data_IF_370597782758
#
_entry.id   IF_370597782758
#
_cell.length_a   1.000
_cell.length_b   1.000
_cell.length_c   1.000
_cell.angle_alpha   90.00
_cell.angle_beta   90.00
_cell.angle_gamma   90.00
#
_symmetry.space_group_name_H-M   'P 1'
#
loop_
_entity.id
_entity.type
_entity.pdbx_description
1 polymer ?
#
# COMPACT_ATOMS: atom_id res chain seq x y z
N UNK A 1 -13.23 -35.84 7.20
CA UNK A 1 -13.55 -35.14 8.56
C UNK A 1 -12.99 -34.34 9.39
N UNK A 2 -13.68 -32.81 9.01
CA UNK A 2 -12.58 -31.82 9.39
C UNK A 2 -12.34 -31.68 11.19
N UNK A 3 -11.68 -32.14 12.47
CA UNK A 3 -11.51 -31.87 13.09
C UNK A 3 -11.73 -30.68 13.61
N UNK A 4 -12.40 -30.12 14.02
CA UNK A 4 -12.98 -29.25 14.78
C UNK A 4 -14.41 -28.52 15.41
N UNK A 5 -15.04 -28.99 14.17
CA UNK A 5 -16.71 -28.52 14.37
C UNK A 5 -17.02 -29.08 15.84
N UNK A 6 -17.69 -29.28 16.88
CA UNK A 6 -18.62 -29.73 17.99
C UNK A 6 -19.85 -29.58 17.98
N UNK A 7 -20.14 -28.95 17.29
CA UNK A 7 -21.50 -28.53 16.69
C UNK A 7 -22.25 -29.21 15.53
N UNK A 8 -23.41 -30.17 15.69
CA UNK A 8 -24.15 -30.72 14.48
C UNK A 8 -24.97 -29.84 13.63
N UNK A 9 -25.34 -28.77 14.16
CA UNK A 9 -26.31 -28.27 13.15
C UNK A 9 -25.47 -26.60 13.20
N UNK A 10 -26.12 -25.89 12.07
CA UNK A 10 -25.84 -24.07 11.80
C UNK A 10 -27.19 -23.86 11.90
N UNK A 11 -27.33 -22.54 12.86
CA UNK A 11 -28.49 -22.00 12.85
C UNK A 11 -28.32 -20.58 12.35
N UNK A 12 -29.38 -20.36 11.23
CA UNK A 12 -29.14 -18.78 10.64
C UNK A 12 -30.51 -18.38 11.23
N UNK A 13 -30.51 -17.17 12.30
CA UNK A 13 -31.47 -16.59 12.65
C UNK A 13 -31.58 -15.04 11.83
N UNK A 14 -32.79 -14.72 11.94
CA UNK A 14 -33.57 -13.87 11.02
C UNK A 14 -34.06 -13.07 12.23
N UNK A 15 -33.54 -11.35 11.94
CA UNK A 15 -34.53 -10.66 13.08
C UNK A 15 -34.74 -9.52 12.56
N UNK A 16 -35.34 -8.62 13.01
CA UNK A 16 -35.73 -7.68 12.40
C UNK A 16 -34.46 -6.32 13.30
N UNK A 17 -34.74 -5.66 12.25
CA UNK A 17 -33.39 -4.21 12.80
C UNK A 17 -34.34 -3.43 13.16
N UNK A 18 -34.10 -3.39 14.20
CA UNK A 18 -35.27 -2.18 15.06
C UNK A 18 -33.92 -1.63 16.15
N UNK A 19 -34.09 -0.35 15.88
CA UNK A 19 -33.37 1.00 16.64
C UNK A 19 -33.23 0.73 18.39
N UNK A 20 -34.34 -0.38 18.71
CA UNK A 20 -34.21 -0.65 20.30
C UNK A 20 -33.84 -1.94 20.56
N UNK A 21 -33.90 -3.02 20.09
CA UNK A 21 -33.95 -4.09 19.88
C UNK A 21 -34.35 -5.59 18.89
N UNK A 22 -33.25 -5.60 17.65
CA UNK A 22 -33.69 -7.14 17.30
C UNK A 22 -34.57 -7.99 17.64
N UNK A 23 -35.70 -8.04 17.68
CA UNK A 23 -36.52 -9.07 17.58
C UNK A 23 -36.82 -10.19 16.77
N UNK A 24 -36.74 -11.55 17.47
CA UNK A 24 -36.78 -12.72 16.35
C UNK A 24 -37.73 -13.03 15.72
N UNK A 25 -37.65 -13.10 14.32
CA UNK A 25 -38.23 -12.86 13.33
C UNK A 25 -38.77 -14.77 12.89
N UNK A 26 -37.59 -15.40 12.82
CA UNK A 26 -37.57 -16.97 12.82
C UNK A 26 -36.21 -17.73 12.46
N UNK A 27 -35.95 -18.96 11.84
CA UNK A 27 -35.05 -19.56 11.87
C UNK A 27 -34.47 -20.35 10.92
N UNK A 28 -33.82 -20.62 10.33
CA UNK A 28 -33.66 -21.92 9.34
C UNK A 28 -32.21 -23.17 10.63
N UNK A 29 -32.42 -23.82 10.25
CA UNK A 29 -31.49 -24.97 11.12
C UNK A 29 -30.93 -25.87 9.38
N UNK A 30 -29.73 -25.81 10.10
CA UNK A 30 -29.04 -27.17 8.75
C UNK A 30 -28.32 -27.94 9.60
N UNK A 31 -28.26 -29.46 9.30
CA UNK A 31 -27.48 -30.45 9.74
C UNK A 31 -26.32 -30.23 9.13
N UNK A 32 -25.23 -30.11 9.85
CA UNK A 32 -23.58 -30.09 8.76
C UNK A 32 -23.48 -31.48 8.37
N UNK A 33 -23.84 -32.19 8.38
CA UNK A 33 -23.68 -33.61 7.70
C UNK A 33 -24.13 -33.38 6.41
N UNK A 34 -25.43 -32.99 5.86
CA UNK A 34 -26.18 -32.69 4.66
C UNK A 34 -25.46 -31.67 3.99
N UNK A 35 -24.90 -30.83 4.51
CA UNK A 35 -24.30 -30.05 3.83
C UNK A 35 -23.14 -29.97 3.15
N UNK A 36 -23.11 -30.18 1.57
CA UNK A 36 -22.25 -30.61 0.33
C UNK A 36 -20.88 -30.19 0.70
N UNK A 37 -19.86 -30.61 0.22
CA UNK A 37 -18.62 -29.88 -0.07
C UNK A 37 -18.61 -29.40 -1.78
N UNK A 38 -18.05 -28.27 -1.73
CA UNK A 38 -17.43 -27.79 -2.72
C UNK A 38 -16.16 -27.29 -3.13
N UNK A 39 -15.74 -27.90 -4.15
CA UNK A 39 -14.19 -27.45 -4.50
C UNK A 39 -14.01 -27.02 -5.84
N UNK A 40 -13.49 -25.50 -5.80
CA UNK A 40 -13.35 -25.29 -7.40
C UNK A 40 -12.44 -25.70 -8.52
N UNK A 41 -12.80 -26.34 -9.27
CA UNK A 41 -13.62 -25.28 -9.92
C UNK A 41 -15.31 -25.41 -10.55
N UNK A 42 -16.11 -26.30 -9.18
CA UNK A 42 -17.17 -26.76 -9.03
C UNK A 42 -17.96 -25.54 -9.22
N UNK A 43 -19.27 -25.72 -9.78
CA UNK A 43 -20.17 -24.43 -10.43
C UNK A 43 -20.75 -23.80 -8.99
N UNK A 44 -21.22 -22.85 -8.62
CA UNK A 44 -21.38 -22.36 -7.73
C UNK A 44 -22.61 -22.83 -7.19
N UNK A 45 -23.02 -23.13 -6.23
CA UNK A 45 -24.48 -23.96 -5.83
C UNK A 45 -25.79 -23.05 -6.14
N UNK A 46 -27.03 -23.49 -6.52
CA UNK A 46 -27.75 -22.47 -6.69
C UNK A 46 -28.08 -22.14 -5.12
N UNK A 47 -28.80 -20.84 -5.15
CA UNK A 47 -29.90 -21.25 -4.02
C UNK A 47 -30.74 -21.40 -3.42
N UNK A 48 -31.21 -21.80 -2.53
CA UNK A 48 -32.31 -22.86 -2.10
C UNK A 48 -33.66 -22.19 -1.54
N UNK A 49 -34.80 -22.10 -1.22
CA UNK A 49 -35.96 -21.63 -0.53
C UNK A 49 -36.14 -22.43 1.16
N UNK A 50 -35.72 -21.85 1.83
CA UNK A 50 -35.89 -22.14 3.16
C UNK A 50 -36.94 -21.79 4.37
N UNK A 51 -37.58 -22.25 4.37
CA UNK A 51 -39.07 -22.16 5.61
C UNK A 51 -38.40 -21.81 6.56
N UNK A 52 -38.41 -20.52 6.86
CA UNK A 52 -38.50 -20.22 8.50
C UNK A 52 -39.18 -20.68 9.35
N UNK A 53 -38.74 -21.35 10.50
CA UNK A 53 -38.73 -22.23 11.75
C UNK A 53 -39.01 -21.00 13.31
N UNK A 54 -39.82 -21.89 14.19
CA UNK A 54 -39.48 -20.54 15.44
C UNK A 54 -38.77 -21.26 16.06
N UNK A 55 -39.37 -20.89 17.61
CA UNK A 55 -37.77 -21.30 18.75
C UNK A 55 -38.53 -23.46 19.02
N UNK A 56 -39.47 -23.35 19.33
CA UNK A 56 -40.47 -24.60 18.94
C UNK A 56 -39.81 -26.01 18.03
N UNK A 57 -39.63 -25.49 16.68
CA UNK A 57 -39.41 -26.27 15.54
C UNK A 57 -40.60 -26.40 14.71
N UNK A 58 -41.51 -25.56 14.91
CA UNK A 58 -42.52 -25.24 13.87
C UNK A 58 -42.10 -24.58 12.96
N UNK A 59 -43.03 -24.86 11.85
CA UNK A 59 -42.56 -24.09 10.40
C UNK A 59 -44.09 -22.93 10.02
N UNK A 60 -43.10 -21.53 10.24
CA UNK A 60 -43.78 -20.47 10.33
C UNK A 60 -44.46 -20.46 9.29
N UNK A 61 -45.98 -20.28 9.08
CA UNK A 61 -46.91 -19.87 8.07
C UNK A 61 -46.72 -18.67 7.16
N UNK A 62 -45.24 -18.29 7.39
CA UNK A 62 -45.14 -16.90 6.11
C UNK A 62 -43.67 -16.92 6.83
N UNK A 63 -42.95 -16.82 5.33
CA UNK A 63 -41.05 -16.47 5.36
C UNK A 63 -40.45 -17.51 5.03
N UNK A 64 -40.07 -17.01 4.25
CA UNK A 64 -38.83 -17.93 3.62
C UNK A 64 -37.96 -16.91 3.14
N UNK A 65 -36.46 -17.71 3.39
CA UNK A 65 -35.02 -17.37 3.39
C UNK A 65 -34.23 -18.34 2.10
N UNK A 66 -34.01 -17.19 1.22
CA UNK A 66 -33.07 -17.91 0.28
C UNK A 66 -31.53 -18.10 0.49
N UNK A 67 -30.82 -19.15 0.46
CA UNK A 67 -29.56 -19.79 1.04
C UNK A 67 -28.98 -20.31 -0.17
N UNK A 68 -27.49 -20.46 -0.04
CA UNK A 68 -26.97 -21.54 -0.36
C UNK A 68 -25.93 -21.49 0.94
N UNK A 69 -25.72 -22.78 1.04
CA UNK A 69 -24.26 -23.37 2.20
C UNK A 69 -23.77 -24.46 1.88
N UNK A 70 -22.44 -24.63 1.94
CA UNK A 70 -21.84 -25.49 1.80
C UNK A 70 -20.53 -25.58 2.52
N UNK A 71 -19.77 -26.59 2.64
CA UNK A 71 -18.81 -26.95 2.96
C UNK A 71 -17.49 -26.04 2.11
N UNK A 72 -16.99 -25.22 2.23
CA UNK A 72 -15.84 -24.85 0.99
C UNK A 72 -14.31 -25.09 1.65
N UNK A 73 -13.35 -24.68 0.25
CA UNK A 73 -12.07 -24.65 0.48
C UNK A 73 -11.34 -23.76 0.88
N UNK A 74 -9.98 -23.48 1.19
CA UNK A 74 -9.42 -21.87 0.77
C UNK A 74 -9.52 -21.69 -0.66
N UNK A 75 -8.85 -22.69 -1.76
CA UNK A 75 -9.83 -22.16 -3.39
C UNK A 75 -11.04 -21.26 -3.55
N UNK A 76 -11.96 -21.59 -2.74
CA UNK A 76 -13.81 -21.14 -2.64
C UNK A 76 -12.91 -19.44 -2.42
N UNK A 77 -13.73 -18.78 -3.37
CA UNK A 77 -14.18 -17.37 -3.56
C UNK A 77 -13.93 -16.75 -2.32
N UNK A 78 -15.16 -17.66 -1.25
CA UNK A 78 -15.87 -17.09 -0.04
C UNK A 78 -14.35 -16.95 0.86
N UNK A 79 -13.68 -18.22 0.85
CA UNK A 79 -12.74 -17.46 1.83
C UNK A 79 -11.86 -16.31 2.01
N UNK A 80 -11.63 -15.66 1.49
CA UNK A 80 -11.07 -14.13 1.74
C UNK A 80 -11.58 -13.45 2.19
N UNK A 81 -13.75 -13.74 2.31
CA UNK A 81 -14.25 -12.80 2.91
C UNK A 81 -15.05 -13.52 4.38
N UNK A 82 -14.45 -14.31 4.45
CA UNK A 82 -14.95 -15.31 5.74
C UNK A 82 -14.70 -14.55 6.92
N UNK A 83 -15.39 -14.76 7.94
CA UNK A 83 -15.04 -14.30 9.45
C UNK A 83 -15.49 -15.30 10.59
N UNK A 84 -14.48 -15.45 11.09
CA UNK A 84 -14.18 -16.21 12.46
C UNK A 84 -15.68 -16.15 13.65
N UNK A 85 -16.53 -16.53 13.81
CA UNK A 85 -17.52 -16.93 14.92
C UNK A 85 -17.20 -16.14 15.92
N UNK A 86 -15.77 -15.91 16.34
CA UNK A 86 -15.82 -15.54 17.86
C UNK A 86 -15.54 -14.17 17.76
N UNK A 87 -16.04 -13.24 16.21
CA UNK A 87 -15.92 -11.86 16.45
C UNK A 87 -17.08 -11.28 15.90
N UNK A 88 -17.25 -11.02 17.45
CA UNK A 88 -18.84 -10.31 17.77
C UNK A 88 -18.25 -8.90 18.51
N UNK A 89 -17.42 -8.03 17.66
CA UNK A 89 -17.48 -6.56 17.78
C UNK A 89 -19.06 -6.53 18.11
N UNK A 90 -19.21 -5.16 19.48
CA UNK A 90 -20.07 -3.99 19.71
C UNK A 90 -20.06 -2.98 18.55
N UNK A 91 -18.87 -3.06 17.45
CA UNK A 91 -18.66 -2.55 16.33
C UNK A 91 -19.46 -2.90 15.35
N UNK A 92 -19.94 -1.69 14.66
CA UNK A 92 -20.68 -1.63 13.23
C UNK A 92 -19.47 -2.59 12.29
N UNK A 93 -20.19 -4.21 11.89
CA UNK A 93 -19.92 -5.09 10.94
C UNK A 93 -18.99 -4.59 9.74
N UNK A 94 -19.25 -3.50 9.39
CA UNK A 94 -18.48 -3.19 7.76
C UNK A 94 -17.48 -2.67 8.22
N UNK A 95 -17.35 -1.74 9.24
CA UNK A 95 -15.80 -1.33 10.10
C UNK A 95 -14.99 -2.01 10.40
N UNK A 96 -15.66 -3.14 10.64
CA UNK A 96 -14.74 -4.19 11.13
C UNK A 96 -13.65 -5.15 10.31
N UNK A 97 -14.85 -5.14 9.03
CA UNK A 97 -14.71 -6.00 8.04
C UNK A 97 -13.23 -5.56 7.30
N UNK A 98 -12.93 -4.40 7.12
CA UNK A 98 -12.12 -3.51 6.77
C UNK A 98 -10.53 -4.00 7.67
N UNK A 99 -10.38 -3.95 8.77
CA UNK A 99 -9.36 -4.40 9.78
C UNK A 99 -9.09 -5.44 9.53
N UNK A 100 -10.41 -6.87 9.45
CA UNK A 100 -9.74 -8.14 9.47
C UNK A 100 -9.18 -8.92 8.56
N UNK A 101 -9.96 -8.24 6.95
CA UNK A 101 -9.98 -9.11 5.80
C UNK A 101 -8.25 -8.94 5.73
N UNK A 102 -8.08 -10.38 4.84
CA UNK A 102 -6.82 -10.11 3.90
C UNK A 102 -6.97 -8.92 2.99
N UNK A 103 -5.60 -7.85 2.70
CA UNK A 103 -5.88 -6.98 1.52
C UNK A 103 -4.06 -6.50 0.85
N UNK A 104 -4.72 -6.68 -0.48
CA UNK A 104 -3.09 -6.72 -0.99
C UNK A 104 -3.31 -4.37 -1.12
N UNK A 105 -2.17 -4.26 -1.22
CA UNK A 105 -1.94 -2.50 -1.28
C UNK A 105 -0.69 -2.42 -2.74
N UNK A 106 -1.48 -1.37 -3.25
CA UNK A 106 -0.62 -1.03 -4.00
C UNK A 106 0.27 0.23 -3.59
N UNK A 107 1.41 -0.25 -3.71
CA UNK A 107 2.24 1.50 -3.70
C UNK A 107 2.29 2.07 -4.93
N UNK A 108 2.36 3.33 -4.64
CA UNK A 108 2.66 4.03 -5.40
C UNK A 108 3.75 3.75 -6.57
N UNK A 109 3.76 4.13 -8.06
CA UNK A 109 5.13 4.23 -8.22
C UNK A 109 5.76 5.31 -8.39
N UNK A 110 7.39 5.77 -7.80
CA UNK A 110 8.15 6.65 -7.24
C UNK A 110 8.76 7.35 -8.86
N UNK A 111 9.26 8.48 -9.22
CA UNK A 111 9.70 8.67 -9.95
C UNK A 111 10.22 9.97 -10.04
N UNK A 112 11.90 9.86 -10.01
CA UNK A 112 12.84 11.06 -10.10
C UNK A 112 12.18 12.30 -10.96
N UNK A 113 12.39 13.49 -10.44
CA UNK A 113 11.52 14.10 -11.28
C UNK A 113 13.30 15.75 -11.36
N UNK A 114 13.08 15.26 -12.26
CA UNK A 114 14.71 16.41 -12.79
C UNK A 114 14.32 17.79 -13.01
N UNK A 115 14.81 18.74 -12.59
CA UNK A 115 14.39 20.17 -12.97
C UNK A 115 15.64 21.05 -13.31
N UNK A 116 16.54 21.08 -14.05
CA UNK A 116 16.92 22.32 -14.21
C UNK A 116 17.08 23.55 -14.62
N UNK A 117 16.58 24.45 -13.68
CA UNK A 117 16.51 26.12 -13.93
C UNK A 117 17.48 26.56 -14.63
N UNK A 118 17.32 27.32 -15.50
CA UNK A 118 18.29 27.70 -16.49
C UNK A 118 18.60 29.31 -16.62
N UNK A 119 17.19 29.42 -17.10
CA UNK A 119 17.13 31.57 -17.01
C UNK A 119 16.03 31.79 -16.68
N UNK A 120 15.19 33.01 -16.28
CA UNK A 120 14.39 34.00 -16.03
C UNK A 120 14.53 35.26 -17.51
N UNK A 121 13.29 35.98 -17.80
CA UNK A 121 13.38 36.96 -18.42
C UNK A 121 11.80 37.63 -18.30
N UNK A 122 12.05 39.30 -18.81
CA UNK A 122 11.51 39.60 -18.18
C UNK A 122 10.61 40.35 -17.13
N UNK A 123 11.92 39.52 -16.07
CA UNK A 123 11.39 39.81 -14.26
C UNK A 123 11.72 41.08 -13.76
N UNK A 124 10.51 41.71 -13.15
CA UNK A 124 10.61 42.84 -13.02
C UNK A 124 10.36 43.20 -11.62
N UNK A 125 11.03 43.62 -10.32
CA UNK A 125 10.81 43.91 -9.26
C UNK A 125 10.35 45.12 -8.83
N UNK A 126 9.58 44.90 -7.35
CA UNK A 126 8.34 45.74 -7.39
C UNK A 126 8.84 47.30 -6.90
N UNK A 127 10.09 46.93 -6.43
CA UNK A 127 11.03 48.11 -6.06
C UNK A 127 12.59 48.55 -7.32
N UNK A 128 11.76 49.37 -7.98
CA UNK A 128 13.32 49.78 -9.11
C UNK A 128 14.27 50.35 -8.30
N UNK A 129 14.52 51.10 -7.39
CA UNK A 129 15.07 51.91 -6.50
C UNK A 129 16.68 50.82 -6.14
N UNK A 130 16.67 49.75 -5.95
CA UNK A 130 17.62 48.73 -5.08
C UNK A 130 17.84 47.74 -6.53
N UNK A 131 19.01 47.32 -5.95
CA UNK A 131 19.30 45.84 -7.09
C UNK A 131 18.97 44.77 -6.69
N UNK A 132 18.11 44.38 -7.44
CA UNK A 132 17.38 43.30 -7.28
C UNK A 132 18.12 41.80 -6.56
N UNK A 133 17.57 40.83 -5.71
CA UNK A 133 18.35 39.70 -5.13
C UNK A 133 17.54 38.62 -5.49
N UNK A 134 18.03 38.37 -6.45
CA UNK A 134 16.46 37.12 -6.97
C UNK A 134 17.09 35.66 -6.93
N UNK A 135 16.15 34.55 -6.79
CA UNK A 135 16.47 33.40 -7.00
C UNK A 135 14.96 32.76 -7.64
N UNK A 136 15.22 31.33 -7.59
CA UNK A 136 14.06 30.47 -8.15
C UNK A 136 13.85 29.62 -7.31
N UNK A 137 12.80 29.18 -7.02
CA UNK A 137 12.03 27.90 -5.94
C UNK A 137 11.51 27.09 -7.12
N UNK A 138 11.84 26.03 -6.59
CA UNK A 138 11.60 24.80 -7.25
C UNK A 138 10.68 23.55 -6.39
N UNK A 139 9.17 23.68 -6.01
CA UNK A 139 8.80 23.15 -5.21
C UNK A 139 7.68 21.95 -5.77
N UNK A 140 7.35 20.74 -4.92
CA UNK A 140 6.63 19.28 -5.20
C UNK A 140 5.78 19.37 -3.96
N UNK A 141 4.60 19.13 -3.99
CA UNK A 141 4.18 19.48 -2.37
C UNK A 141 4.27 20.07 -1.02
N UNK A 142 4.81 19.39 -0.19
CA UNK A 142 6.01 19.78 0.80
C UNK A 142 7.87 19.93 0.12
N UNK A 143 8.22 19.74 -0.28
CA UNK A 143 9.64 19.61 -1.06
C UNK A 143 9.99 21.15 -1.34
N UNK A 144 10.97 21.67 -1.46
CA UNK A 144 11.18 23.02 -1.43
C UNK A 144 12.93 23.39 -1.95
N UNK A 145 13.06 23.44 -3.27
CA UNK A 145 14.38 23.80 -3.07
C UNK A 145 14.67 25.30 -3.69
N UNK A 146 15.71 25.50 -4.09
CA UNK A 146 15.92 27.00 -4.63
C UNK A 146 17.02 26.83 -4.88
N UNK A 147 17.67 28.07 -6.07
CA UNK A 147 18.54 28.24 -7.06
C UNK A 147 19.43 29.29 -6.01
N UNK A 148 20.51 29.40 -6.27
CA UNK A 148 21.23 30.61 -5.54
C UNK A 148 21.08 32.04 -5.57
N UNK A 149 21.02 33.01 -4.85
CA UNK A 149 20.60 34.17 -5.46
C UNK A 149 21.08 35.41 -5.97
N UNK A 150 21.21 35.61 -7.51
CA UNK A 150 21.38 36.68 -8.14
C UNK A 150 21.36 37.93 -7.76
N UNK A 151 22.78 38.71 -7.91
CA UNK A 151 21.97 40.47 -8.10
C UNK A 151 22.24 40.91 -8.93
N UNK A 152 21.89 41.57 -9.81
CA UNK A 152 21.97 41.94 -11.69
C UNK A 152 20.69 42.91 -11.58
N UNK A 153 21.22 43.97 -12.51
CA UNK A 153 20.50 45.31 -12.49
C UNK A 153 19.95 44.97 -14.31
N UNK A 154 20.14 43.64 -14.77
CA UNK A 154 19.42 43.17 -15.96
C UNK A 154 18.51 42.76 -15.85
N UNK A 155 17.57 42.66 -16.87
CA UNK A 155 16.38 41.91 -17.08
C UNK A 155 16.50 40.48 -17.53
N UNK A 156 17.69 39.69 -17.27
CA UNK A 156 17.89 38.45 -17.79
C UNK A 156 18.87 38.01 -16.49
N UNK A 157 18.27 36.99 -15.70
CA UNK A 157 19.33 35.95 -15.12
C UNK A 157 19.27 34.65 -15.17
N UNK A 158 20.48 34.20 -15.32
CA UNK A 158 20.94 32.85 -15.78
C UNK A 158 21.45 32.20 -14.16
N UNK A 159 20.59 31.00 -14.06
CA UNK A 159 20.89 30.25 -12.65
C UNK A 159 21.97 29.00 -13.27
N UNK A 160 21.13 28.49 -14.33
CA UNK A 160 21.67 26.80 -14.42
C UNK A 160 21.84 25.95 -13.43
N UNK A 161 20.87 25.77 -12.32
CA UNK A 161 21.30 24.98 -11.65
C UNK A 161 20.09 23.31 -11.82
N UNK A 162 20.33 22.49 -11.41
CA UNK A 162 19.74 21.49 -11.60
C UNK A 162 19.45 20.82 -10.18
N UNK A 163 17.94 20.40 -9.55
CA UNK A 163 17.15 19.97 -8.64
C UNK A 163 16.93 18.63 -9.05
N UNK A 164 16.74 17.87 -7.66
CA UNK A 164 16.24 16.62 -8.30
C UNK A 164 15.19 16.27 -7.23
N UNK A 165 13.76 16.11 -7.54
CA UNK A 165 12.39 15.70 -6.73
C UNK A 165 12.48 14.32 -6.81
N UNK A 166 11.08 13.87 -6.03
CA UNK A 166 10.68 12.53 -6.01
C UNK A 166 9.24 12.80 -5.71
N UNK A 167 8.50 12.18 -7.08
CA UNK A 167 7.28 11.98 -7.16
C UNK A 167 6.29 10.91 -6.95
N UNK A 168 5.31 10.22 -6.72
CA UNK A 168 4.32 9.42 -6.97
C UNK A 168 3.59 9.23 -7.45
N UNK A 169 3.42 8.36 -8.35
CA UNK A 169 2.36 7.88 -9.62
C UNK A 169 1.43 7.23 -9.08
N UNK A 170 -0.33 7.43 -8.99
CA UNK A 170 -0.50 8.56 -9.94
C UNK A 170 -0.34 9.70 -9.09
N UNK A 171 -0.11 11.23 -10.18
CA UNK A 171 0.70 12.19 -9.35
C UNK A 171 -0.63 13.10 -8.27
N UNK A 172 -0.58 13.63 -7.28
CA UNK A 172 -1.46 14.47 -6.60
C UNK A 172 -0.78 15.96 -6.80
N UNK A 173 0.41 15.88 -6.59
CA UNK A 173 1.22 17.49 -6.90
C UNK A 173 1.59 17.76 -7.78
N UNK A 174 1.43 19.45 -8.41
CA UNK A 174 2.22 19.93 -9.18
C UNK A 174 3.62 20.29 -9.06
N UNK A 175 4.32 20.16 -10.11
CA UNK A 175 5.44 21.37 -10.35
C UNK A 175 5.35 22.09 -9.79
N UNK A 176 5.72 23.35 -9.04
CA UNK A 176 5.77 24.82 -8.66
C UNK A 176 7.07 25.32 -8.99
N UNK A 177 7.08 26.14 -9.88
CA UNK A 177 8.15 27.31 -9.89
C UNK A 177 7.78 28.67 -9.89
N UNK A 178 8.96 29.23 -8.99
CA UNK A 178 8.46 30.50 -8.84
C UNK A 178 9.74 31.38 -9.06
N UNK A 179 9.53 32.47 -9.16
CA UNK A 179 10.74 33.24 -8.97
C UNK A 179 10.98 34.57 -7.52
N UNK A 180 10.94 35.00 -7.23
CA UNK A 180 11.75 35.64 -5.91
C UNK A 180 12.53 36.54 -5.75
N UNK A 181 12.20 37.59 -5.37
CA UNK A 181 12.94 38.69 -4.69
C UNK A 181 13.20 38.60 -3.31
N UNK A 182 14.33 38.69 -2.27
CA UNK A 182 14.69 38.94 -1.34
C UNK A 182 14.73 40.30 -1.09
N UNK A 183 14.04 41.15 -0.15
CA UNK A 183 13.62 42.47 0.09
C UNK A 183 14.28 42.87 1.55
N UNK A 184 14.58 42.08 1.89
CA UNK A 184 15.09 42.08 3.47
C UNK A 184 15.60 40.87 4.49
N UNK A 185 15.99 40.76 5.55
CA UNK A 185 15.98 39.29 6.14
C UNK A 185 15.13 38.96 6.60
N UNK A 186 14.77 37.61 5.91
CA UNK A 186 13.22 36.37 5.97
C UNK A 186 12.46 37.22 5.41
N UNK A 187 12.15 38.31 4.70
CA UNK A 187 11.17 38.95 3.72
C UNK A 187 11.77 38.16 2.13
N UNK A 188 10.81 37.62 1.30
CA UNK A 188 10.98 37.10 0.15
C UNK A 188 10.03 38.22 -0.17
N UNK A 189 10.24 38.12 -1.34
CA UNK A 189 8.54 38.87 -2.51
C UNK A 189 8.39 38.27 -3.70
N UNK A 190 7.54 37.11 -4.11
CA UNK A 190 6.98 36.58 -5.13
C UNK A 190 6.97 37.33 -6.70
N UNK A 191 7.78 37.07 -7.24
CA UNK A 191 7.23 38.06 -8.70
C UNK A 191 6.51 37.67 -9.50
N UNK A 192 6.54 36.16 -9.69
CA UNK A 192 5.51 35.18 -10.30
C UNK A 192 5.97 33.62 -10.26
N UNK A 193 4.75 33.21 -10.70
CA UNK A 193 5.07 31.56 -10.72
C UNK A 193 4.15 30.64 -11.25
N UNK A 194 4.56 29.52 -11.73
CA UNK A 194 3.70 28.52 -12.80
C UNK A 194 3.62 27.09 -12.37
N UNK A 195 2.49 26.64 -12.22
CA UNK A 195 2.08 25.77 -12.24
C UNK A 195 2.10 24.46 -13.16
N UNK A 196 3.18 23.39 -13.15
CA UNK A 196 3.17 22.58 -14.23
C UNK A 196 2.73 20.64 -12.98
N UNK A 197 1.40 20.45 -14.17
CA UNK A 197 1.20 19.54 -13.79
C UNK A 197 1.94 18.12 -14.34
N UNK A 198 2.20 17.34 -13.06
CA UNK A 198 3.43 16.54 -13.41
C UNK A 198 2.77 15.01 -14.30
N UNK A 199 1.89 15.21 -15.08
CA UNK A 199 1.06 14.53 -15.71
C UNK A 199 2.06 15.23 -17.32
N UNK A 200 1.88 16.03 -17.19
CA UNK A 200 2.58 16.74 -18.93
C UNK A 200 3.93 16.88 -18.58
N UNK A 201 4.65 16.21 -18.26
CA UNK A 201 5.92 16.50 -18.30
C UNK A 201 6.29 15.24 -18.96
N UNK A 202 7.30 15.25 -20.02
CA UNK A 202 8.09 14.35 -20.55
C UNK A 202 8.81 13.13 -19.92
N UNK A 203 8.85 11.73 -19.83
CA UNK A 203 8.98 10.36 -19.02
C UNK A 203 10.12 10.29 -20.16
N UNK A 204 11.53 10.11 -19.17
CA UNK A 204 12.42 9.78 -19.53
C UNK A 204 13.15 8.69 -19.52
N UNK A 205 13.48 7.88 -20.11
CA UNK A 205 13.85 5.75 -20.10
C UNK A 205 15.24 5.76 -20.49
N UNK A 206 15.92 6.59 -21.61
CA UNK A 206 16.78 6.51 -21.98
C UNK A 206 18.33 7.71 -21.94
N UNK A 207 19.41 7.60 -22.64
CA UNK A 207 19.80 9.07 -22.58
C UNK A 207 19.62 10.03 -23.18
N UNK A 208 18.53 10.28 -24.08
CA UNK A 208 18.00 10.89 -24.61
C UNK A 208 17.90 12.73 -23.97
N UNK A 209 18.45 14.02 -25.33
CA UNK A 209 18.43 15.12 -24.95
C UNK A 209 16.73 15.85 -24.54
N UNK A 210 16.16 15.51 -23.16
CA UNK A 210 14.93 16.40 -22.98
C UNK A 210 15.31 18.34 -23.32
N UNK A 211 14.69 18.00 -24.29
CA UNK A 211 13.76 19.97 -24.53
C UNK A 211 13.58 20.65 -23.29
N UNK A 212 14.39 21.29 -23.79
CA UNK A 212 14.15 22.53 -22.46
C UNK A 212 12.74 23.91 -23.12
N UNK A 213 12.37 24.15 -22.22
CA UNK A 213 10.73 25.18 -22.45
C UNK A 213 10.80 26.00 -21.81
N UNK A 214 10.03 27.22 -22.15
CA UNK A 214 9.92 28.01 -22.01
C UNK A 214 8.88 28.42 -21.15
N UNK A 215 8.09 28.65 -19.81
CA UNK A 215 7.03 29.10 -19.17
C UNK A 215 7.01 30.33 -18.60
N UNK A 216 5.76 30.72 -18.50
CA UNK A 216 5.05 32.08 -18.20
C UNK A 216 4.65 31.84 -17.48
N UNK A 217 5.29 32.87 -16.70
CA UNK A 217 5.08 32.70 -14.69
C UNK A 217 3.42 33.39 -14.85
N UNK A 218 3.15 33.71 -13.67
CA UNK A 218 1.41 34.30 -13.09
C UNK A 218 1.68 35.14 -12.06
N UNK A 219 1.51 36.34 -11.84
CA UNK A 219 1.55 37.02 -10.81
C UNK A 219 0.98 36.77 -9.46
N UNK A 220 1.34 36.71 -8.51
CA UNK A 220 0.61 36.18 -7.44
C UNK A 220 -0.89 37.04 -7.45
N UNK A 221 -1.72 36.74 -7.04
CA UNK A 221 -3.21 37.49 -6.99
C UNK A 221 -3.06 38.51 -5.48
N UNK A 222 -2.52 39.37 -5.81
CA UNK A 222 -2.89 40.40 -4.67
C UNK A 222 -4.41 40.65 -5.20
N UNK A 223 -4.92 40.97 -3.96
CA UNK A 223 -6.54 41.49 -4.27
C UNK A 223 -6.55 43.45 -3.84
N UNK A 224 -6.17 43.62 -5.63
CA UNK A 224 -6.42 45.62 -5.67
C UNK A 224 -6.91 45.13 -6.71
N UNK A 225 -8.22 45.82 -6.64
CA UNK A 225 -9.45 45.82 -7.72
C UNK A 225 -9.22 46.77 -8.82
N UNK A 226 -7.75 47.83 -8.41
CA UNK A 226 -7.54 49.24 -9.15
C UNK A 226 -7.25 48.82 -10.37
N UNK A 227 -6.29 47.42 -10.82
CA UNK A 227 -5.41 47.14 -11.80
C UNK A 227 -5.95 46.21 -13.22
N UNK A 228 -7.35 46.50 -13.48
CA UNK A 228 -7.96 46.17 -14.52
C UNK A 228 -7.29 46.77 -15.93
N UNK A 229 -6.28 47.02 -15.62
CA UNK A 229 -5.47 47.61 -17.07
C UNK A 229 -4.82 46.27 -17.29
N UNK A 230 -4.75 45.47 -18.67
CA UNK A 230 -3.89 44.75 -19.35
C UNK A 230 -2.68 44.40 -18.53
N UNK A 231 -1.32 44.98 -17.97
CA UNK A 231 -0.26 44.84 -17.49
C UNK A 231 0.37 43.35 -18.12
N UNK A 232 1.06 44.01 -19.29
CA UNK A 232 1.49 42.59 -20.07
C UNK A 232 2.59 41.76 -19.42
N UNK A 233 2.06 41.03 -18.52
CA UNK A 233 2.75 40.38 -17.46
C UNK A 233 3.51 39.27 -18.60
N UNK A 234 4.78 39.51 -18.94
CA UNK A 234 6.12 38.57 -19.68
C UNK A 234 7.24 38.22 -19.08
N UNK A 235 6.92 38.03 -17.74
CA UNK A 235 7.90 37.53 -16.98
C UNK A 235 8.01 35.74 -17.32
N UNK A 236 8.83 35.25 -17.92
CA UNK A 236 9.46 33.74 -18.82
C UNK A 236 10.20 33.25 -17.58
N UNK A 237 10.31 31.56 -17.10
CA UNK A 237 11.30 31.08 -16.67
C UNK A 237 11.43 29.88 -17.49
N UNK A 238 12.96 29.58 -18.18
CA UNK A 238 13.31 28.61 -18.77
C UNK A 238 13.88 27.82 -18.33
N UNK A 239 12.93 26.16 -18.01
CA UNK A 239 13.79 24.93 -18.10
C UNK A 239 13.70 23.71 -18.64
N UNK A 240 14.49 22.91 -17.92
CA UNK A 240 14.42 21.64 -18.71
C UNK A 240 13.71 20.62 -17.45
N UNK A 241 12.86 20.15 -17.93
CA UNK A 241 12.81 19.10 -16.99
C UNK A 241 11.57 18.29 -17.74
N UNK A 242 12.09 16.38 -16.70
CA UNK A 242 11.45 15.23 -17.05
C UNK A 242 11.60 14.20 -15.57
N UNK A 243 10.17 13.68 -15.74
CA UNK A 243 10.59 12.60 -15.21
C UNK A 243 11.54 11.04 -15.71
N UNK A 244 12.76 11.00 -14.67
CA UNK A 244 13.45 9.95 -14.93
C UNK A 244 12.82 8.78 -14.67
N UNK A 245 12.72 7.78 -15.78
CA UNK A 245 12.72 6.71 -15.66
C UNK A 245 13.07 5.58 -15.28
N UNK A 246 14.77 5.92 -16.22
CA UNK A 246 15.94 5.09 -16.31
C UNK A 246 16.05 4.45 -15.05
N UNK A 247 16.02 5.05 -13.66
CA UNK A 247 16.46 4.49 -12.56
C UNK A 247 15.81 3.94 -11.67
N UNK A 248 15.91 3.19 -10.28
CA UNK A 248 14.92 2.64 -9.60
C UNK A 248 15.21 4.02 -8.31
N UNK A 249 13.75 4.75 -8.13
CA UNK A 249 13.51 5.69 -6.86
C UNK A 249 14.04 5.21 -5.35
N UNK A 250 15.16 5.33 -4.39
CA UNK A 250 15.46 4.68 -3.78
C UNK A 250 14.54 5.22 -2.28
N UNK A 251 13.42 4.70 -1.81
CA UNK A 251 12.55 4.47 -0.68
C UNK A 251 13.08 3.90 0.39
N UNK A 252 14.06 2.78 0.43
CA UNK A 252 15.07 2.46 1.75
C UNK A 252 16.80 2.19 1.09
N UNK A 253 17.01 1.74 2.25
CA UNK A 253 18.73 1.81 1.87
C UNK A 253 18.60 0.33 0.90
N UNK A 254 19.53 0.31 -0.50
CA UNK A 254 20.04 -0.60 -0.96
C UNK A 254 19.93 -2.10 -0.56
N UNK A 255 20.61 -2.59 0.89
CA UNK A 255 21.32 -3.55 1.10
C UNK A 255 19.48 -4.04 1.95
N UNK A 256 18.07 -3.36 1.72
CA UNK A 256 17.20 -3.62 2.51
C UNK A 256 16.04 -3.66 1.54
N UNK A 257 16.29 -2.59 0.09
CA UNK A 257 15.38 -2.72 -1.03
C UNK A 257 15.22 -4.22 -1.57
N UNK A 258 13.92 -4.46 -2.18
CA UNK A 258 13.10 -5.89 -2.16
C UNK A 258 12.93 -5.57 -3.75
N UNK A 259 12.85 -4.15 -4.67
CA UNK A 259 12.96 -4.13 -5.54
C UNK A 259 14.17 -3.11 -6.25
N UNK A 260 14.93 -3.51 -7.24
CA UNK A 260 16.00 -2.63 -7.32
C UNK A 260 15.31 -2.08 -9.29
N UNK A 261 14.31 -2.72 -9.69
CA UNK A 261 14.15 -2.01 -11.27
C UNK A 261 13.84 -0.92 -11.31
N UNK A 262 14.10 0.00 -12.44
CA UNK A 262 13.96 0.93 -12.70
C UNK A 262 12.53 1.09 -12.89
N UNK A 263 11.89 2.87 -12.63
CA UNK A 263 10.32 3.32 -12.50
C UNK A 263 9.66 2.91 -13.65
N UNK A 264 10.37 3.24 -14.95
CA UNK A 264 10.15 2.65 -16.59
C UNK A 264 9.68 1.06 -16.45
N UNK A 265 8.57 0.56 -16.50
CA UNK A 265 8.18 -0.60 -17.04
C UNK A 265 9.07 -1.48 -18.39
N UNK A 266 9.14 0.12 -19.40
CA UNK A 266 9.49 -0.69 -20.63
C UNK A 266 11.29 -1.29 -20.69
N UNK A 267 11.73 -0.98 -19.85
CA UNK A 267 13.15 -1.55 -18.95
C UNK A 267 13.72 -2.86 -18.35
N UNK A 268 12.19 -2.84 -18.17
CA UNK A 268 11.82 -4.16 -17.32
C UNK A 268 12.14 -5.70 -17.89
N UNK A 269 12.72 -6.60 -17.57
CA UNK A 269 13.36 -7.87 -18.11
C UNK A 269 11.99 -8.50 -18.28
N UNK A 270 12.46 -9.67 -18.92
CA UNK A 270 11.02 -11.06 -18.49
C UNK A 270 11.26 -11.52 -16.92
N UNK A 271 10.25 -11.85 -16.01
CA UNK A 271 10.33 -12.48 -14.99
C UNK A 271 10.85 -13.97 -15.70
N UNK A 272 12.27 -13.89 -14.25
CA UNK A 272 12.91 -15.48 -14.41
C UNK A 272 12.16 -16.47 -13.51
N UNK A 273 10.83 -16.37 -13.25
CA UNK A 273 10.36 -17.35 -12.14
C UNK A 273 8.92 -16.74 -11.83
N UNK A 274 8.67 -17.80 -11.09
CA UNK A 274 7.15 -17.72 -10.08
C UNK A 274 7.30 -17.75 -8.65
N UNK A 275 7.33 -16.86 -7.19
CA UNK A 275 6.97 -17.16 -6.40
C UNK A 275 5.45 -17.33 -5.51
N UNK A 276 5.36 -18.66 -5.09
CA UNK A 276 4.29 -18.85 -4.14
C UNK A 276 4.90 -18.96 -2.87
N UNK A 277 4.21 -18.37 -2.08
CA UNK A 277 4.31 -18.08 -0.39
C UNK A 277 2.81 -18.30 0.55
N UNK A 278 3.26 -19.88 0.63
CA UNK A 278 2.12 -20.57 1.58
C UNK A 278 2.26 -19.74 3.03
N UNK A 279 1.39 -18.76 3.48
CA UNK A 279 1.49 -18.57 5.63
C UNK A 279 0.53 -19.30 6.03
N UNK A 280 0.97 -20.52 6.93
CA UNK A 280 0.09 -21.51 7.23
C UNK A 280 -0.87 -21.21 8.70
N UNK A 281 0.80 -20.81 9.50
CA UNK A 281 0.62 -20.04 10.84
C UNK A 281 1.39 -19.50 11.48
N UNK A 282 1.29 -19.19 12.39
CA UNK A 282 2.55 -18.42 13.41
C UNK A 282 2.19 -19.09 14.70
N UNK A 283 2.84 -19.37 16.01
CA UNK A 283 3.06 -19.98 16.92
C UNK A 283 4.06 -19.57 17.70
N UNK A 284 3.20 -19.55 19.10
CA UNK A 284 3.79 -19.23 20.23
C UNK A 284 3.96 -17.44 20.27
N UNK A 285 3.13 -16.55 19.86
CA UNK A 285 3.13 -15.24 19.56
C UNK A 285 2.76 -15.06 20.70
N UNK A 286 3.64 -14.06 21.61
CA UNK A 286 3.02 -13.23 22.90
C UNK A 286 2.00 -11.99 22.90
N UNK A 287 1.31 -12.02 24.16
CA UNK A 287 0.20 -10.64 23.89
C UNK A 287 1.56 -9.86 24.52
N UNK A 288 1.01 -8.89 23.56
CA UNK A 288 2.14 -7.18 23.86
C UNK A 288 1.28 -6.42 24.89
N UNK A 289 -0.54 -6.66 25.04
CA UNK A 289 -0.91 -6.22 26.58
C UNK A 289 -1.72 -6.96 27.12
N UNK A 290 -1.99 -6.31 28.54
CA UNK A 290 -2.52 -6.93 29.08
C UNK A 290 -4.55 -6.90 29.48
N UNK A 291 -4.87 -5.83 28.44
CA UNK A 291 -6.10 -5.72 28.02
C UNK A 291 -6.61 -6.36 26.77
N UNK A 292 -7.54 -6.98 26.78
CA UNK A 292 -8.10 -7.24 25.53
C UNK A 292 -7.96 -6.91 23.95
N UNK A 293 -6.82 -7.20 23.49
CA UNK A 293 -6.17 -6.58 22.12
C UNK A 293 -6.60 -7.54 21.32
N UNK A 294 -6.91 -7.74 19.81
CA UNK A 294 -7.14 -8.87 19.26
C UNK A 294 -6.50 -9.30 18.58
N UNK A 295 -5.70 -10.20 18.33
CA UNK A 295 -4.60 -11.23 17.84
C UNK A 295 -3.93 -10.70 16.57
N UNK A 296 -2.81 -11.43 16.66
CA UNK A 296 -1.63 -10.41 15.68
C UNK A 296 -2.04 -10.79 14.30
N UNK A 297 -2.10 -9.28 12.77
CA UNK A 297 -2.27 -9.30 12.34
C UNK A 297 -0.66 -9.85 11.50
N UNK A 298 -0.18 -10.20 10.09
CA UNK A 298 0.57 -10.45 9.65
C UNK A 298 0.42 -9.79 8.56
N UNK A 299 1.29 -8.50 8.58
CA UNK A 299 1.63 -7.49 7.14
C UNK A 299 2.85 -8.50 6.61
N UNK A 300 2.75 -8.67 5.17
CA UNK A 300 3.36 -9.42 4.78
C UNK A 300 3.94 -8.17 3.44
N UNK A 301 5.09 -7.70 3.70
CA UNK A 301 5.76 -6.90 2.88
C UNK A 301 6.68 -7.24 1.88
N UNK A 302 6.64 -7.33 0.74
CA UNK A 302 6.46 -7.96 -0.48
C UNK A 302 6.72 -6.96 -2.12
N UNK A 303 8.04 -7.55 -2.30
CA UNK A 303 7.68 -6.94 -4.05
C UNK A 303 6.70 -7.14 -5.09
N UNK A 304 5.16 -6.75 -4.87
CA UNK A 304 4.46 -7.02 -6.45
C UNK A 304 5.21 -6.65 -7.08
N UNK A 305 4.88 -7.77 -8.35
CA UNK A 305 5.65 -7.68 -9.78
C UNK A 305 4.45 -6.86 -10.30
N UNK A 306 4.67 -5.56 -11.09
CA UNK A 306 3.94 -4.83 -11.54
C UNK A 306 3.69 -3.74 -10.94
N UNK A 307 3.63 -3.59 -9.41
CA UNK A 307 3.22 -2.85 -8.27
C UNK A 307 3.79 -2.84 -7.54
N UNK A 308 4.99 -2.04 -7.03
CA UNK A 308 5.40 -2.20 -5.25
C UNK A 308 4.24 -2.61 -4.89
N UNK A 309 4.25 -3.41 -3.63
CA UNK A 309 2.98 -3.56 -3.20
C UNK A 309 2.85 -4.60 -1.68
N UNK A 310 2.52 -4.46 -0.69
CA UNK A 310 2.24 -4.71 0.51
C UNK A 310 0.94 -6.01 0.72
N UNK A 311 0.82 -6.92 1.39
CA UNK A 311 -0.11 -7.64 1.47
C UNK A 311 -0.13 -8.20 2.82
N UNK A 312 -1.78 -8.00 3.67
CA UNK A 312 -1.72 -8.14 4.69
C UNK A 312 -3.00 -9.47 4.58
N UNK A 313 -2.21 -10.47 5.49
CA UNK A 313 -3.57 -11.27 5.66
C UNK A 313 -4.66 -11.11 6.27
N UNK A 314 -5.32 -11.79 6.78
CA UNK A 314 -6.48 -11.95 7.70
C UNK A 314 -5.94 -11.25 8.89
N UNK A 315 -6.66 -10.79 9.82
CA UNK A 315 -6.55 -11.06 11.09
C UNK A 315 -7.06 -12.07 12.02
N UNK A 316 -6.35 -12.92 12.46
CA UNK A 316 -7.04 -13.60 13.52
C UNK A 316 -7.22 -12.91 14.90
N UNK A 317 -8.64 -13.39 15.61
CA UNK A 317 -8.80 -12.90 16.81
C UNK A 317 -8.53 -13.80 17.85
N UNK A 318 -7.82 -13.11 19.18
CA UNK A 318 -8.01 -14.04 20.51
C UNK A 318 -7.28 -15.14 19.99
N UNK A 319 -6.38 -15.70 19.17
CA UNK A 319 -5.64 -16.93 19.38
C UNK A 319 -3.96 -16.33 18.76
N UNK A 320 -3.48 -17.21 19.85
CA UNK A 320 -1.92 -17.21 20.10
C UNK A 320 -0.87 -17.78 19.15
N UNK A 321 -1.73 -18.56 18.34
CA UNK A 321 -1.47 -19.91 17.48
C UNK A 321 -1.76 -19.52 16.18
N UNK A 322 -2.03 -18.55 15.38
CA UNK A 322 -2.82 -17.97 14.37
C UNK A 322 -3.17 -19.20 13.12
N UNK A 323 -3.94 -19.19 12.66
CA UNK A 323 -3.82 -20.12 11.47
C UNK A 323 -4.45 -19.67 10.14
N UNK A 324 -3.74 -19.16 9.02
CA UNK A 324 -4.13 -18.22 7.91
C UNK A 324 -4.41 -19.21 7.24
N UNK A 325 -3.17 -20.05 6.70
CA UNK A 325 -3.20 -20.88 5.43
C UNK A 325 -4.21 -19.67 4.29
N UNK A 326 -3.32 -18.77 4.71
CA UNK A 326 -3.15 -17.94 2.65
C UNK A 326 -1.99 -18.07 2.18
N UNK A 327 -2.46 -17.84 0.26
CA UNK A 327 -1.57 -18.44 -0.31
C UNK A 327 -1.40 -16.53 -1.03
N UNK A 328 -0.27 -16.90 -1.84
CA UNK A 328 0.18 -15.59 -2.32
C UNK A 328 1.18 -15.67 -3.47
N UNK A 329 0.89 -15.52 -4.49
CA UNK A 329 1.78 -15.23 -5.91
C UNK A 329 2.55 -14.27 -6.59
N UNK A 330 3.86 -14.14 -6.86
CA UNK A 330 4.16 -13.25 -7.48
C UNK A 330 5.41 -13.64 -8.53
N UNK A 331 5.67 -12.74 -9.49
CA UNK A 331 6.95 -13.05 -10.32
C UNK A 331 7.91 -12.55 -9.69
N UNK A 332 9.51 -13.24 -10.43
CA UNK A 332 10.40 -12.73 -9.88
C UNK A 332 11.24 -12.36 -11.17
N UNK A 333 12.13 -11.49 -10.64
CA UNK A 333 12.91 -10.94 -11.66
C UNK A 333 14.18 -11.07 -11.02
N UNK A 334 14.75 -11.37 -10.19
CA UNK A 334 15.86 -11.03 -9.94
C UNK A 334 16.33 -11.99 -8.49
N UNK A 335 17.40 -12.82 -8.90
CA UNK A 335 17.15 -13.89 -7.92
C UNK A 335 17.80 -13.30 -6.15
N UNK A 336 18.35 -11.92 -6.00
CA UNK A 336 18.39 -11.59 -5.15
C UNK A 336 17.19 -10.49 -4.26
N UNK A 337 16.37 -10.78 -4.54
CA UNK A 337 14.91 -10.45 -4.28
C UNK A 337 15.10 -10.86 -2.77
N UNK A 338 14.63 -9.52 -2.06
CA UNK A 338 14.21 -10.11 -0.28
C UNK A 338 12.71 -9.88 -0.33
N UNK A 339 12.37 -10.86 0.51
CA UNK A 339 10.98 -11.52 1.20
C UNK A 339 10.98 -10.86 2.76
N UNK A 340 10.56 -9.77 2.62
CA UNK A 340 9.85 -9.26 4.46
C UNK A 340 8.76 -9.73 5.19
N UNK A 341 8.41 -10.39 5.89
CA UNK A 341 7.34 -11.09 6.94
C UNK A 341 7.24 -10.51 7.77
N UNK A 342 6.56 -9.67 7.81
CA UNK A 342 6.20 -9.02 9.28
C UNK A 342 4.86 -8.96 10.01
N UNK A 343 5.45 -9.81 11.22
CA UNK A 343 3.97 -10.04 12.55
C UNK A 343 3.65 -8.67 13.21
N UNK A 344 2.24 -8.03 13.36
CA UNK A 344 2.23 -7.14 14.13
C UNK A 344 0.89 -7.29 15.13
N UNK A 345 0.73 -6.72 16.08
CA UNK A 345 -0.52 -6.76 16.76
C UNK A 345 -1.45 -5.56 16.16
N UNK A 346 -2.99 -6.01 16.08
CA UNK A 346 -3.85 -5.10 15.04
C UNK A 346 -4.46 -4.54 16.20
N UNK A 347 -3.76 -3.31 16.61
CA UNK A 347 -4.51 -2.32 17.55
C UNK A 347 -6.15 -1.82 17.17
N UNK A 348 -6.41 -1.75 16.21
CA UNK A 348 -7.55 -0.98 15.00
C UNK A 348 -9.08 -1.36 15.79
N UNK A 349 -8.90 -2.64 16.55
CA UNK A 349 -9.98 -3.58 16.85
C UNK A 349 -10.68 -3.21 17.96
N UNK A 350 -10.03 -2.23 18.76
CA UNK A 350 -10.87 -1.92 20.10
C UNK A 350 -11.25 -0.65 20.18
N UNK A 351 -12.75 -0.35 21.02
CA UNK A 351 -13.83 0.62 21.10
C UNK A 351 -12.90 1.85 21.13
N UNK A 352 -13.38 3.06 20.44
CA UNK A 352 -12.89 4.33 20.08
C UNK A 352 -13.04 5.14 21.76
N UNK A 353 -12.48 4.65 23.08
CA UNK A 353 -12.45 5.32 24.16
C UNK A 353 -11.40 5.84 24.61
N UNK A 354 -9.96 6.08 24.24
CA UNK A 354 -9.05 6.70 24.32
C UNK A 354 -8.35 7.27 22.98
N UNK A 355 -7.75 8.28 23.49
CA UNK A 355 -7.81 9.87 22.79
C UNK A 355 -6.37 8.95 21.35
N UNK A 356 -6.69 9.37 20.01
CA UNK A 356 -5.73 8.57 19.43
C UNK A 356 -5.85 7.24 18.56
N UNK A 357 -5.79 6.95 17.41
CA UNK A 357 -5.33 5.74 16.47
C UNK A 357 -4.44 5.26 16.87
N UNK A 358 -4.52 3.98 17.71
CA UNK A 358 -3.41 3.11 17.85
C UNK A 358 -2.77 2.31 17.27
N UNK A 359 -1.86 2.98 16.87
CA UNK A 359 -0.78 2.17 15.53
C UNK A 359 -0.57 0.33 16.11
N UNK A 360 -0.39 -0.15 14.99
CA UNK A 360 -0.37 -1.23 15.09
C UNK A 360 0.99 -1.38 15.93
N UNK A 361 1.95 -3.03 16.42
CA UNK A 361 2.25 -3.13 17.27
C UNK A 361 3.69 -3.79 16.61
N UNK A 362 4.30 -3.79 16.19
CA UNK A 362 5.44 -5.08 15.65
C UNK A 362 5.77 -5.97 16.86
N UNK A 363 5.31 -7.36 16.28
CA UNK A 363 5.67 -7.70 16.99
C UNK A 363 7.31 -8.88 16.38
N UNK A 364 7.48 -8.97 15.55
CA UNK A 364 8.18 -9.44 14.59
C UNK A 364 8.67 -9.53 12.87
N UNK A 365 10.06 -9.64 12.71
CA UNK A 365 10.30 -9.13 10.96
C UNK A 365 11.02 -10.35 11.03
N UNK A 366 10.70 -10.49 9.79
CA UNK A 366 11.92 -11.46 9.22
C UNK A 366 12.20 -11.12 7.71
N UNK A 367 13.21 -11.40 7.31
CA UNK A 367 13.77 -11.53 5.97
C UNK A 367 14.39 -12.17 5.23
N UNK A 368 13.82 -12.98 4.04
CA UNK A 368 14.23 -14.11 3.40
C UNK A 368 14.44 -13.65 2.08
N UNK A 369 15.92 -13.78 1.73
CA UNK A 369 16.55 -13.53 0.24
C UNK A 369 16.49 -14.57 -0.33
N UNK A 370 15.64 -14.65 -1.73
CA UNK A 370 15.04 -15.73 -2.47
C UNK A 370 16.84 -16.97 -2.77
N UNK A 371 17.74 -16.13 -2.71
CA UNK A 371 18.83 -16.69 -3.26
C UNK A 371 19.41 -17.68 -2.38
N UNK A 372 19.10 -17.39 -0.69
CA UNK A 372 19.31 -18.29 0.30
C UNK A 372 19.22 -19.83 -0.09
N UNK A 373 20.11 -20.68 -0.47
CA UNK A 373 19.50 -22.10 -0.26
C UNK A 373 19.10 -22.33 0.83
N UNK A 374 17.56 -23.20 0.63
CA UNK A 374 17.18 -23.35 1.41
C UNK A 374 17.92 -24.87 1.82
N UNK A 375 18.41 -25.21 2.76
CA UNK A 375 18.34 -26.17 3.66
C UNK A 375 18.48 -25.97 4.97
N UNK A 376 17.11 -26.57 5.67
CA UNK A 376 16.43 -26.54 6.98
C UNK A 376 15.77 -25.57 7.36
N UNK A 377 14.41 -25.74 7.75
CA UNK A 377 13.15 -24.45 8.18
C UNK A 377 13.85 -23.46 9.31
N UNK A 378 14.08 -22.42 9.20
CA UNK A 378 14.40 -21.61 10.32
C UNK A 378 13.25 -21.48 11.39
N UNK A 379 13.58 -22.58 12.34
CA UNK A 379 13.66 -22.00 13.63
C UNK A 379 13.94 -21.74 14.57
N UNK A 380 13.59 -20.60 15.32
CA UNK A 380 14.10 -19.55 15.92
C UNK A 380 14.23 -20.46 17.36
N UNK A 381 14.83 -21.28 17.61
CA UNK A 381 14.56 -21.89 19.29
C UNK A 381 16.02 -22.59 19.30
N UNK A 382 16.54 -22.48 20.33
CA UNK A 382 17.79 -22.48 21.24
C UNK A 382 17.53 -23.88 21.22
N UNK A 383 18.80 -25.12 21.34
CA UNK A 383 19.29 -26.07 21.74
C UNK A 383 18.96 -27.35 21.32
N UNK A 384 20.48 -28.09 21.17
CA UNK A 384 20.50 -29.11 19.85
C UNK A 384 19.62 -30.18 20.41
N UNK A 385 19.36 -31.48 19.41
CA UNK A 385 19.49 -32.39 18.99
C UNK A 385 20.06 -33.42 18.24
N UNK A 386 20.78 -34.25 18.96
CA UNK A 386 21.71 -34.87 18.11
C UNK A 386 21.29 -36.23 17.03
N UNK A 387 21.83 -36.61 16.20
CA UNK A 387 22.09 -38.03 15.42
C UNK A 387 21.10 -39.07 15.17
N UNK A 388 21.28 -39.26 13.29
CA UNK A 388 22.32 -40.37 12.94
C UNK A 388 21.50 -40.90 11.59
N UNK A 389 22.65 -40.83 10.46
CA UNK A 389 22.43 -41.74 9.15
C UNK A 389 22.76 -42.62 9.39
N UNK A 390 21.76 -43.50 8.73
CA UNK A 390 22.35 -44.66 8.21
C UNK A 390 22.79 -45.12 6.84
N UNK A 391 24.11 -45.20 6.77
CA UNK A 391 24.67 -45.68 5.16
C UNK A 391 24.65 -46.78 4.89
N UNK A 392 23.50 -46.79 4.05
CA UNK A 392 23.82 -48.54 3.14
C UNK A 392 24.82 -47.70 1.70
N UNK A 393 26.09 -48.95 2.08
CA UNK A 393 26.87 -49.08 1.02
C UNK A 393 26.43 -49.89 -0.15
N UNK A 394 26.62 -50.28 -1.27
CA UNK A 394 26.62 -51.03 -2.31
C UNK A 394 27.88 -50.50 -3.55
N UNK A 395 28.61 -51.05 -2.72
CA UNK A 395 29.64 -51.67 -4.27
C UNK A 395 29.74 -52.43 -5.05
N UNK A 396 29.38 -52.16 -6.36
CA UNK A 396 30.15 -53.07 -7.16
C UNK A 396 30.75 -53.00 -8.22
N UNK A 397 31.64 -53.75 -8.46
CA UNK A 397 33.13 -53.56 -9.01
C UNK A 397 33.21 -54.28 -10.44
N UNK A 398 34.17 -53.08 -11.14
CA UNK A 398 34.56 -53.95 -12.40
C UNK A 398 35.32 -55.36 -12.66
N UNK A 399 35.52 -55.77 -13.91
CA UNK A 399 36.44 -55.90 -14.37
C UNK A 399 37.03 -54.81 -15.35
#
# INVERSE_FOLDING_TARGET
MPHGLWASHVEVVLKDKDLVKDDFVGMVRLDINEIPTRVPPDRPLAPEWYRLEDNNREKLSKGELMLAVWHGTQADESFAYATHSNVIPSVDAHTLSNYIRAKVYHAPRLWYVRVNIIEAHDVFPSDKSRVPDLYCKARIGNHMLRTKPIQSRMANFLWNEEFMFVAAEPFEDDLILSVEDRIAHNKDEEIGRVHIPLTSIDKRIDDRMIRSRWWNLRRPVVVDLDQLKEDKFSSKIHACICLDGGYHVLDESTQYSNDLRPTAKQLWKQPIGLLELGILNANGLHSMKTRVCGAPAIPIALPSTATSGYARTRTIVDEMNPRFNEQYTWDVYDHTTVITVGVFDNCQLVEKGSSGGDKDVKIGKVRIRLSTPTRTPYSSSTTPASRRWASSTSRSSSP
#
